data_IF_435011658723
#
_entry.id   IF_435011658723
#
_cell.length_a   1.000
_cell.length_b   1.000
_cell.length_c   1.000
_cell.angle_alpha   90.00
_cell.angle_beta   90.00
_cell.angle_gamma   90.00
#
_symmetry.space_group_name_H-M   'P 1'
#
loop_
_entity.id
_entity.type
_entity.pdbx_description
1 polymer ?
#
# COMPACT_ATOMS: atom_id res chain seq x y z
N UNK A 1 -31.16 12.01 -41.83
CA UNK A 1 -31.70 11.31 -40.29
C UNK A 1 -31.04 10.69 -39.47
N UNK A 2 -30.78 10.67 -38.26
CA UNK A 2 -29.97 10.90 -37.17
C UNK A 2 -30.74 9.90 -36.28
N UNK A 3 -30.05 8.52 -36.07
CA UNK A 3 -29.96 7.35 -35.51
C UNK A 3 -29.53 8.22 -33.75
N UNK A 4 -30.60 8.80 -33.35
CA UNK A 4 -30.58 8.60 -31.65
C UNK A 4 -31.13 7.15 -31.27
N UNK A 5 -29.92 6.71 -30.20
CA UNK A 5 -30.41 5.60 -29.13
C UNK A 5 -28.54 5.66 -28.32
N UNK A 6 -28.55 6.27 -27.30
CA UNK A 6 -27.77 5.83 -26.34
C UNK A 6 -27.76 6.54 -25.59
N UNK A 7 -29.00 6.50 -24.29
CA UNK A 7 -29.57 6.55 -23.09
C UNK A 7 -28.11 5.59 -22.57
N UNK A 8 -28.09 5.74 -21.08
CA UNK A 8 -28.21 6.82 -19.85
C UNK A 8 -27.28 6.56 -19.09
N UNK A 9 -26.10 7.32 -18.01
CA UNK A 9 -25.62 7.31 -17.23
C UNK A 9 -25.03 7.81 -16.46
N UNK A 10 -25.42 9.18 -16.07
CA UNK A 10 -24.72 10.30 -16.25
C UNK A 10 -23.04 10.70 -15.61
N UNK A 11 -22.03 11.41 -16.36
CA UNK A 11 -22.04 12.59 -16.06
C UNK A 11 -21.65 13.41 -17.51
N UNK A 12 -22.31 14.55 -18.29
CA UNK A 12 -21.34 14.72 -19.62
C UNK A 12 -21.53 16.30 -20.01
N UNK A 13 -21.89 16.97 -19.03
CA UNK A 13 -21.50 18.36 -20.24
C UNK A 13 -20.37 19.01 -19.76
N UNK A 14 -19.22 18.86 -18.84
CA UNK A 14 -18.18 19.29 -19.11
C UNK A 14 -17.06 18.77 -20.15
N UNK A 15 -17.31 17.21 -20.34
CA UNK A 15 -16.96 16.63 -21.52
C UNK A 15 -17.21 17.11 -23.07
N UNK A 16 -18.59 17.37 -23.09
CA UNK A 16 -19.25 17.92 -24.13
C UNK A 16 -18.34 19.48 -24.65
N UNK A 17 -18.89 20.00 -23.31
CA UNK A 17 -18.22 21.61 -23.71
C UNK A 17 -16.37 21.41 -23.71
N UNK A 18 -15.73 20.69 -23.29
CA UNK A 18 -14.79 20.69 -23.63
C UNK A 18 -14.32 20.05 -24.84
N UNK A 19 -15.24 18.95 -25.28
CA UNK A 19 -14.63 18.42 -26.73
C UNK A 19 -15.14 19.54 -28.16
N UNK A 20 -16.48 20.19 -27.32
CA UNK A 20 -16.50 21.12 -28.52
C UNK A 20 -15.50 22.54 -28.43
N UNK A 21 -14.88 22.64 -27.21
CA UNK A 21 -14.00 24.09 -26.91
C UNK A 21 -12.61 23.74 -28.16
N UNK A 22 -12.41 22.21 -27.75
CA UNK A 22 -10.99 22.01 -28.39
C UNK A 22 -11.11 21.82 -29.80
N UNK A 23 -12.55 21.41 -30.53
CA UNK A 23 -13.01 21.29 -31.66
C UNK A 23 -12.71 22.99 -32.05
N UNK A 24 -13.38 23.76 -31.99
CA UNK A 24 -13.59 25.12 -31.98
C UNK A 24 -12.11 26.04 -31.83
N UNK A 25 -11.23 25.78 -31.14
CA UNK A 25 -10.01 26.07 -30.87
C UNK A 25 -8.90 25.34 -31.64
N UNK A 26 -9.17 24.87 -32.53
CA UNK A 26 -7.89 24.18 -33.13
C UNK A 26 -6.41 23.47 -32.79
N UNK A 27 -6.81 23.22 -31.23
CA UNK A 27 -5.76 22.58 -30.95
C UNK A 27 -5.68 20.71 -31.08
N UNK A 28 -4.76 20.24 -31.49
CA UNK A 28 -4.27 19.17 -31.76
C UNK A 28 -3.89 18.37 -30.16
N UNK A 29 -4.28 17.28 -30.07
CA UNK A 29 -3.69 16.61 -28.98
C UNK A 29 -2.41 16.12 -29.10
N UNK A 30 -1.33 16.37 -30.17
CA UNK A 30 0.23 16.64 -29.86
C UNK A 30 0.54 17.93 -29.39
N UNK A 31 -0.27 18.99 -29.24
CA UNK A 31 0.39 20.19 -28.75
C UNK A 31 -0.18 20.57 -27.29
N UNK A 32 -1.01 19.39 -26.73
CA UNK A 32 -0.71 19.18 -24.99
C UNK A 32 0.02 18.60 -24.65
N UNK A 33 0.81 17.17 -25.28
CA UNK A 33 1.78 16.00 -25.12
C UNK A 33 2.96 16.97 -25.16
N UNK A 34 3.12 18.30 -26.20
CA UNK A 34 4.43 18.75 -26.17
C UNK A 34 4.65 20.12 -24.94
N UNK A 35 3.24 20.60 -24.64
CA UNK A 35 3.11 21.72 -23.67
C UNK A 35 3.45 21.40 -22.16
N UNK A 36 2.85 19.86 -21.92
CA UNK A 36 3.12 19.22 -20.57
C UNK A 36 5.15 18.76 -20.59
N UNK A 37 5.41 18.57 -21.74
CA UNK A 37 6.80 18.21 -21.31
C UNK A 37 7.55 19.07 -21.32
N UNK A 38 6.96 20.50 -21.69
CA UNK A 38 7.79 21.74 -21.61
C UNK A 38 7.55 22.54 -20.43
N UNK A 39 6.62 22.25 -19.89
CA UNK A 39 5.84 22.91 -18.80
C UNK A 39 6.57 21.95 -17.46
N UNK A 40 7.11 20.31 -17.61
CA UNK A 40 7.96 19.43 -17.00
C UNK A 40 9.09 19.69 -16.84
N UNK A 41 9.97 20.41 -18.21
CA UNK A 41 11.02 21.25 -17.84
C UNK A 41 11.33 22.21 -16.48
N UNK A 42 10.15 23.27 -16.63
CA UNK A 42 10.58 24.36 -15.41
C UNK A 42 10.22 23.78 -14.09
N UNK A 43 9.71 22.44 -13.87
CA UNK A 43 9.27 22.20 -12.18
C UNK A 43 10.64 22.28 -11.96
N UNK A 44 10.48 22.49 -10.61
CA UNK A 44 11.25 21.96 -9.20
C UNK A 44 11.42 20.92 -9.17
N UNK A 45 12.92 20.04 -8.56
CA UNK A 45 12.88 18.62 -8.38
C UNK A 45 12.04 17.93 -7.47
N UNK A 46 11.25 19.09 -6.10
CA UNK A 46 10.44 18.68 -5.73
C UNK A 46 9.09 18.65 -6.23
N UNK A 47 8.59 19.36 -7.08
CA UNK A 47 6.96 19.78 -8.25
C UNK A 47 7.18 18.13 -8.72
N UNK A 48 8.37 17.84 -9.46
CA UNK A 48 8.56 16.74 -10.00
C UNK A 48 8.15 15.55 -9.73
N UNK A 49 8.39 15.51 -8.12
CA UNK A 49 8.04 14.04 -7.16
C UNK A 49 6.94 14.12 -7.39
N UNK A 50 6.16 15.32 -6.54
CA UNK A 50 5.01 15.45 -6.19
C UNK A 50 3.84 15.03 -8.04
N UNK A 51 4.46 15.53 -8.61
CA UNK A 51 3.74 15.26 -10.00
C UNK A 51 3.32 13.49 -10.46
N UNK A 52 5.12 13.11 -9.80
CA UNK A 52 4.75 11.48 -10.56
C UNK A 52 4.03 11.06 -9.88
N UNK A 53 3.68 11.04 -8.11
CA UNK A 53 3.27 10.35 -6.82
C UNK A 53 1.57 10.60 -7.35
N UNK A 54 1.22 11.92 -7.88
CA UNK A 54 0.06 12.04 -8.20
C UNK A 54 -0.33 11.60 -9.53
N UNK A 55 0.09 11.73 -10.05
CA UNK A 55 -0.11 10.70 -12.00
C UNK A 55 -0.36 9.04 -11.22
N UNK A 56 0.43 8.27 -10.38
CA UNK A 56 1.03 7.13 -9.81
C UNK A 56 -0.67 6.99 -9.06
N UNK A 57 -1.07 8.09 -8.10
CA UNK A 57 -1.96 7.62 -6.65
C UNK A 57 -3.40 8.12 -7.30
N UNK A 58 -3.34 8.79 -8.30
CA UNK A 58 -4.67 9.46 -8.67
C UNK A 58 -5.88 8.87 -8.63
N UNK A 59 -5.35 8.24 -9.66
CA UNK A 59 -6.10 6.80 -10.48
C UNK A 59 -6.70 5.82 -9.47
N UNK A 60 -6.04 5.53 -8.35
CA UNK A 60 -6.05 4.44 -7.62
C UNK A 60 -6.76 5.11 -6.13
N UNK A 61 -6.99 6.25 -6.08
CA UNK A 61 -7.66 6.99 -5.11
C UNK A 61 -9.35 6.34 -4.96
N UNK A 62 -9.72 6.20 -5.44
CA UNK A 62 -11.23 5.97 -5.43
C UNK A 62 -11.66 4.37 -5.01
N UNK A 63 -10.40 3.55 -5.56
CA UNK A 63 -10.60 2.25 -5.03
C UNK A 63 -10.07 1.97 -3.60
N UNK A 64 -8.85 2.83 -3.19
CA UNK A 64 -8.44 2.90 -1.43
C UNK A 64 -9.87 3.77 -0.83
N UNK A 65 -9.82 4.54 -1.43
CA UNK A 65 -11.18 5.15 -0.34
C UNK A 65 -12.19 4.51 0.33
N UNK A 66 -12.93 3.50 -1.22
CA UNK A 66 -14.46 2.17 -0.89
C UNK A 66 -13.70 1.56 0.29
N UNK A 67 -12.22 1.14 -0.05
CA UNK A 67 -12.12 -0.37 1.04
C UNK A 67 -11.89 0.21 2.00
N UNK A 68 -10.77 1.59 1.96
CA UNK A 68 -10.66 1.64 3.41
C UNK A 68 -11.94 2.27 4.18
N UNK A 69 -12.88 2.70 3.69
CA UNK A 69 -14.39 3.12 4.48
C UNK A 69 -14.69 2.38 5.01
N UNK A 70 -14.87 1.01 3.90
CA UNK A 70 -15.51 -0.25 4.75
C UNK A 70 -14.43 -0.99 5.75
N UNK A 71 -13.25 -0.94 5.76
CA UNK A 71 -12.40 -1.92 6.70
C UNK A 71 -12.47 -1.10 8.12
N UNK A 72 -12.44 0.35 7.47
CA UNK A 72 -12.63 1.21 8.84
C UNK A 72 -14.54 0.90 9.52
N UNK A 73 -15.55 0.65 9.21
CA UNK A 73 -16.62 0.43 9.60
C UNK A 73 -16.64 -1.19 9.93
N UNK A 74 -15.87 -1.80 9.28
CA UNK A 74 -15.79 -3.25 9.75
C UNK A 74 -14.84 -3.34 11.02
N UNK A 75 -14.30 -2.48 11.23
CA UNK A 75 -13.04 -2.15 12.46
C UNK A 75 -14.04 -2.10 13.54
N UNK A 76 -15.13 -0.93 13.39
CA UNK A 76 -15.77 -0.45 14.49
C UNK A 76 -16.94 -1.33 14.94
N UNK A 77 -17.57 -2.63 13.79
CA UNK A 77 -18.09 -3.42 14.40
C UNK A 77 -17.32 -4.77 15.31
N UNK A 78 -16.97 -4.75 14.79
CA UNK A 78 -15.74 -5.89 15.16
C UNK A 78 -14.89 -5.41 16.56
N UNK A 79 -14.88 -4.01 16.80
CA UNK A 79 -14.41 -3.72 18.14
C UNK A 79 -15.27 -3.53 19.17
N UNK A 80 -16.87 -3.08 18.88
CA UNK A 80 -17.66 -3.07 19.83
C UNK A 80 -17.91 -4.12 19.58
N UNK A 81 -18.41 -4.89 19.07
CA UNK A 81 -18.98 -6.69 19.09
C UNK A 81 -20.34 -6.49 18.74
N UNK A 82 -20.56 -5.76 17.79
CA UNK A 82 -21.78 -5.42 17.10
C UNK A 82 -22.16 -6.78 15.96
N UNK A 83 -21.14 -7.49 15.47
CA UNK A 83 -21.69 -8.52 14.93
C UNK A 83 -20.52 -9.24 15.22
N UNK A 84 -20.82 -10.79 15.01
CA UNK A 84 -19.52 -11.88 15.02
C UNK A 84 -18.79 -11.86 13.94
N UNK A 85 -17.01 -12.12 14.52
CA UNK A 85 -16.62 -11.92 13.18
C UNK A 85 -16.86 -13.22 12.05
N UNK A 86 -17.18 -14.91 12.89
CA UNK A 86 -17.63 -15.30 12.24
C UNK A 86 -18.92 -15.42 10.95
N UNK A 87 -19.07 -14.47 11.17
CA UNK A 87 -21.00 -14.06 10.53
C UNK A 87 -20.57 -14.43 9.00
N UNK A 88 -20.91 -15.21 8.16
CA UNK A 88 -20.84 -15.02 6.67
C UNK A 88 -20.88 -13.60 5.84
N UNK A 89 -21.68 -12.75 6.58
CA UNK A 89 -21.87 -11.74 6.01
C UNK A 89 -20.89 -10.38 6.38
N UNK A 90 -20.49 -10.55 7.59
CA UNK A 90 -18.81 -9.93 8.03
C UNK A 90 -17.68 -10.55 6.89
N UNK A 91 -17.45 -11.73 6.99
CA UNK A 91 -16.29 -12.51 6.12
C UNK A 91 -16.32 -11.94 4.82
N UNK A 92 -17.67 -11.26 4.11
CA UNK A 92 -17.49 -11.56 2.47
C UNK A 92 -17.40 -9.71 2.38
N UNK A 93 -17.71 -8.74 3.35
CA UNK A 93 -17.73 -7.52 3.22
C UNK A 93 -16.09 -7.34 3.58
N UNK A 94 -15.07 -8.07 4.64
CA UNK A 94 -13.87 -8.07 5.15
C UNK A 94 -13.23 -8.17 3.43
N UNK A 95 -13.71 -9.29 3.22
CA UNK A 95 -12.97 -10.34 1.96
C UNK A 95 -13.19 -8.54 0.61
N UNK A 96 -14.08 -7.82 0.89
CA UNK A 96 -14.14 -7.00 0.03
C UNK A 96 -13.49 -5.76 0.57
N UNK A 97 -13.59 -5.46 1.65
CA UNK A 97 -12.57 -4.28 2.25
C UNK A 97 -10.82 -4.40 2.00
N UNK A 98 -10.56 -5.69 2.06
CA UNK A 98 -9.31 -5.95 2.07
C UNK A 98 -8.41 -6.18 1.18
N UNK A 99 -9.47 -6.14 -0.31
CA UNK A 99 -9.13 -6.71 -1.32
C UNK A 99 -7.97 -5.67 -1.92
N UNK A 100 -8.57 -4.42 -2.27
CA UNK A 100 -7.43 -3.44 -2.92
C UNK A 100 -6.86 -3.44 -2.46
N UNK A 101 -6.02 -3.50 -1.12
CA UNK A 101 -4.50 -3.30 -0.34
C UNK A 101 -4.10 -4.61 -0.35
N UNK A 102 -4.52 -5.76 -0.69
CA UNK A 102 -3.83 -7.18 -1.30
C UNK A 102 -3.34 -6.83 -2.82
N UNK A 103 -4.25 -6.13 -3.53
CA UNK A 103 -3.46 -6.11 -5.01
C UNK A 103 -3.05 -4.87 -5.51
N UNK A 104 -2.76 -3.50 -4.32
CA UNK A 104 -2.61 -2.48 -4.44
C UNK A 104 -0.85 -2.20 -4.64
N UNK A 105 0.02 -3.72 -4.71
CA UNK A 105 1.52 -3.67 -5.28
C UNK A 105 1.08 -3.96 -7.13
N UNK A 106 -0.18 -4.20 -7.44
CA UNK A 106 -0.45 -4.41 -8.78
C UNK A 106 -0.74 -3.74 -9.57
N UNK A 107 -2.06 -2.42 -8.67
CA UNK A 107 -2.23 -1.14 -9.56
C UNK A 107 -1.55 -0.27 -8.94
N UNK A 108 -0.38 -0.11 -8.45
CA UNK A 108 0.70 0.97 -8.34
C UNK A 108 1.90 0.23 -9.84
N UNK A 109 1.87 -0.84 -9.60
CA UNK A 109 2.90 -1.59 -10.09
C UNK A 109 2.34 -1.27 -11.59
N UNK A 110 1.11 -1.66 -12.35
CA UNK A 110 1.16 -0.58 -13.28
C UNK A 110 0.91 0.64 -14.18
N UNK A 111 0.67 1.64 -12.66
CA UNK A 111 0.33 2.93 -12.95
C UNK A 111 2.15 4.21 -12.99
N UNK A 112 2.94 2.92 -12.24
CA UNK A 112 4.06 3.64 -11.86
C UNK A 112 5.31 2.90 -13.28
N UNK A 113 4.92 2.21 -13.78
CA UNK A 113 5.21 1.23 -14.81
C UNK A 113 5.22 2.47 -16.19
N UNK A 114 3.77 3.00 -16.38
CA UNK A 114 3.48 4.12 -16.97
C UNK A 114 4.42 5.20 -17.28
N UNK A 115 3.87 6.12 -16.02
CA UNK A 115 4.96 6.74 -15.34
C UNK A 115 6.28 6.71 -15.25
N UNK A 116 7.05 5.77 -15.62
CA UNK A 116 8.46 5.49 -15.61
C UNK A 116 8.79 5.24 -17.21
N UNK A 117 7.75 4.92 -18.00
CA UNK A 117 7.85 4.60 -19.31
C UNK A 117 8.48 3.41 -19.82
N UNK A 118 7.86 2.55 -18.81
CA UNK A 118 8.31 0.87 -19.06
C UNK A 118 6.85 0.22 -19.46
N UNK A 119 6.45 -1.16 -19.60
CA UNK A 119 5.28 -1.76 -20.12
C UNK A 119 4.04 -1.99 -18.96
N UNK A 120 2.67 -1.38 -18.65
CA UNK A 120 2.33 -1.26 -17.58
C UNK A 120 1.69 -2.87 -17.19
N UNK A 121 1.73 -3.70 -17.93
CA UNK A 121 1.61 -4.84 -17.63
C UNK A 121 2.36 -5.77 -17.35
N UNK A 122 3.76 -5.36 -17.30
CA UNK A 122 4.96 -5.73 -16.58
C UNK A 122 5.25 -5.54 -14.80
N UNK A 123 4.88 -4.09 -14.96
CA UNK A 123 4.77 -3.70 -13.80
C UNK A 123 3.47 -4.13 -12.98
N UNK A 124 2.30 -4.55 -13.56
CA UNK A 124 1.39 -4.86 -12.89
C UNK A 124 1.99 -6.56 -12.32
N UNK A 125 2.42 -7.54 -13.15
CA UNK A 125 3.12 -8.64 -12.95
C UNK A 125 3.93 -8.54 -12.19
N UNK A 126 4.91 -7.54 -11.95
CA UNK A 126 6.08 -7.50 -10.51
C UNK A 126 4.95 -7.26 -9.51
N UNK A 127 4.17 -6.07 -9.59
CA UNK A 127 3.25 -6.02 -8.31
C UNK A 127 2.74 -7.55 -7.88
N UNK A 128 2.20 -8.60 -8.49
CA UNK A 128 1.48 -9.51 -8.43
C UNK A 128 2.87 -10.87 -7.69
N UNK A 129 3.88 -10.36 -8.27
CA UNK A 129 5.19 -11.44 -7.57
C UNK A 129 5.10 -11.00 -6.05
N UNK A 130 5.19 -9.32 -5.92
CA UNK A 130 5.33 -9.16 -4.95
C UNK A 130 4.49 -9.43 -3.63
N UNK A 131 3.20 -9.31 -4.47
CA UNK A 131 1.75 -9.97 -3.20
C UNK A 131 1.44 -11.56 -3.69
N UNK A 132 2.55 -12.49 -4.36
CA UNK A 132 2.19 -13.75 -4.67
C UNK A 132 1.47 -14.26 -3.39
N UNK A 133 0.62 -15.07 -3.81
CA UNK A 133 0.02 -15.86 -2.17
C UNK A 133 0.56 -16.78 -1.85
N UNK A 134 1.96 -17.70 -2.27
CA UNK A 134 2.93 -18.37 -1.81
C UNK A 134 3.97 -17.70 -0.61
N UNK A 135 3.62 -15.97 -0.46
CA UNK A 135 4.62 -14.69 0.52
C UNK A 135 3.38 -15.03 1.60
N UNK A 136 3.71 -14.95 2.56
CA UNK A 136 3.37 -14.71 3.56
C UNK A 136 2.54 -13.73 3.70
N UNK A 137 1.43 -13.60 3.75
CA UNK A 137 0.48 -12.25 3.86
C UNK A 137 0.98 -11.29 5.35
N UNK A 138 1.13 -9.82 4.83
CA UNK A 138 1.69 -9.20 5.66
C UNK A 138 1.05 -9.03 6.66
N UNK A 139 -0.20 -8.55 6.83
CA UNK A 139 -1.03 -8.65 8.01
C UNK A 139 -0.83 -10.02 8.97
N UNK A 140 -0.32 -11.37 8.04
CA UNK A 140 0.01 -12.68 9.07
C UNK A 140 1.18 -13.15 9.39
N UNK A 141 2.20 -11.99 9.13
CA UNK A 141 3.49 -11.93 8.88
C UNK A 141 3.85 -12.32 11.23
N UNK A 142 2.65 -11.55 12.17
CA UNK A 142 2.79 -11.71 13.30
C UNK A 142 2.73 -12.80 13.96
N UNK A 143 2.04 -13.88 13.07
CA UNK A 143 1.75 -15.07 13.80
C UNK A 143 3.59 -16.14 13.30
N UNK A 144 4.45 -15.92 12.52
CA UNK A 144 5.33 -15.99 11.96
C UNK A 144 4.87 -16.07 10.70
N UNK A 145 6.56 -16.34 9.83
CA UNK A 145 6.36 -16.37 8.42
C UNK A 145 7.62 -17.36 8.29
N UNK A 146 8.33 -18.30 6.48
CA UNK A 146 9.09 -18.93 6.51
C UNK A 146 9.92 -18.17 5.93
N UNK A 147 11.38 -18.23 5.67
CA UNK A 147 12.63 -17.74 5.17
C UNK A 147 12.89 -19.36 4.31
N UNK A 148 13.49 -18.80 3.62
CA UNK A 148 14.40 -19.33 2.17
C UNK A 148 15.63 -19.36 2.08
N UNK A 149 16.54 -20.41 2.12
CA UNK A 149 18.09 -20.32 1.88
C UNK A 149 18.34 -20.16 0.00
N UNK A 150 18.37 -19.10 0.19
CA UNK A 150 18.81 -18.72 -1.24
C UNK A 150 20.46 -18.38 -1.40
N UNK A 151 21.30 -19.25 -1.54
CA UNK A 151 22.84 -19.62 -1.98
C UNK A 151 23.28 -18.93 -0.73
N UNK A 152 23.06 -19.38 0.80
CA UNK A 152 23.46 -19.04 1.76
C UNK A 152 22.75 -17.70 2.59
N UNK A 153 21.88 -17.15 1.70
CA UNK A 153 21.48 -15.74 2.41
C UNK A 153 19.86 -16.35 3.04
N UNK A 154 19.13 -15.99 3.83
CA UNK A 154 17.84 -16.37 4.72
C UNK A 154 17.05 -14.79 3.78
N UNK A 155 16.24 -15.41 3.12
CA UNK A 155 15.48 -14.29 2.26
C UNK A 155 14.24 -14.82 3.16
N UNK A 156 13.34 -14.41 3.56
CA UNK A 156 12.44 -13.77 4.43
C UNK A 156 11.11 -13.63 3.44
N UNK A 157 10.52 -14.89 3.29
CA UNK A 157 8.84 -15.40 2.37
C UNK A 157 7.86 -14.24 2.98
N UNK A 158 8.21 -13.25 2.82
CA UNK A 158 6.60 -12.28 3.52
C UNK A 158 6.46 -11.49 1.88
N UNK A 159 5.25 -11.09 2.01
CA UNK A 159 4.27 -10.77 0.97
C UNK A 159 3.92 -8.54 1.15
N UNK A 160 4.13 -8.06 0.23
CA UNK A 160 4.46 -6.77 0.41
C UNK A 160 3.26 -5.97 -0.01
N UNK A 161 1.54 -6.90 0.67
CA UNK A 161 0.57 -6.12 0.46
C UNK A 161 0.46 -4.84 0.81
N UNK A 162 -0.46 -3.92 0.52
CA UNK A 162 -0.25 -3.00 0.90
C UNK A 162 0.87 -1.57 0.95
N UNK A 163 2.15 -2.30 0.75
CA UNK A 163 3.20 -1.16 0.45
C UNK A 163 3.38 -0.41 -0.87
N UNK A 164 3.75 0.62 -0.93
CA UNK A 164 4.12 1.70 -1.89
C UNK A 164 5.55 1.66 -2.15
N UNK A 165 6.38 1.64 -1.48
CA UNK A 165 7.40 2.29 -1.28
C UNK A 165 8.59 0.73 -2.44
N UNK A 166 8.44 -0.30 -1.33
CA UNK A 166 9.53 -1.43 -2.37
C UNK A 166 8.96 -1.51 -3.22
N UNK A 167 6.97 -1.29 -4.12
CA UNK A 167 6.97 -1.97 -5.54
C UNK A 167 7.12 -0.33 -6.93
N UNK A 168 7.29 0.90 -6.17
CA UNK A 168 7.97 1.66 -6.36
C UNK A 168 9.11 1.43 -7.53
N UNK A 169 9.85 1.54 -6.19
CA UNK A 169 11.33 1.38 -6.51
C UNK A 169 11.34 0.10 -7.00
N UNK A 170 11.11 -1.21 -7.11
CA UNK A 170 11.10 -2.34 -8.26
C UNK A 170 10.72 -2.06 -9.24
N UNK A 171 9.12 -1.53 -9.70
CA UNK A 171 8.96 -1.30 -11.01
C UNK A 171 10.15 0.02 -11.70
N UNK A 172 10.48 0.70 -10.53
CA UNK A 172 11.54 1.60 -11.68
C UNK A 172 12.31 1.02 -11.89
N UNK A 173 13.07 0.31 -11.02
CA UNK A 173 14.57 -0.69 -11.78
C UNK A 173 14.27 -1.47 -12.97
N UNK A 174 12.88 -2.10 -12.85
CA UNK A 174 12.33 -2.80 -13.98
C UNK A 174 12.23 -2.16 -15.84
N UNK A 175 11.82 -0.74 -15.31
CA UNK A 175 11.70 0.06 -16.19
C UNK A 175 12.80 0.27 -16.86
N UNK A 176 14.27 0.47 -16.26
CA UNK A 176 15.45 0.39 -16.77
C UNK A 176 15.68 -0.78 -17.13
N UNK A 177 15.48 -2.08 -16.47
CA UNK A 177 15.63 -3.45 -17.08
C UNK A 177 15.30 -3.43 -18.53
N UNK A 178 13.79 -3.18 -18.65
CA UNK A 178 13.26 -3.40 -20.01
C UNK A 178 14.10 -2.65 -21.14
N UNK A 179 14.10 -0.91 -20.69
CA UNK A 179 14.98 -0.26 -21.91
C UNK A 179 15.94 -0.47 -21.94
N UNK A 180 16.59 -1.14 -21.19
CA UNK A 180 17.88 -1.82 -21.49
C UNK A 180 18.10 -2.81 -22.50
N UNK A 181 17.02 -3.66 -22.17
CA UNK A 181 16.68 -4.74 -22.93
C UNK A 181 16.54 -5.11 -24.48
N UNK A 182 15.31 -3.88 -24.58
CA UNK A 182 14.76 -3.36 -25.88
C UNK A 182 16.17 -2.89 -26.61
N UNK A 183 17.03 -2.44 -26.41
CA UNK A 183 18.18 -1.63 -27.19
C UNK A 183 19.56 -2.87 -27.57
N UNK A 184 19.03 -4.31 -26.53
CA UNK A 184 20.40 -4.95 -27.02
C UNK A 184 19.73 -6.08 -27.38
N UNK A 185 18.66 -6.50 -27.29
CA UNK A 185 17.69 -7.93 -28.39
C UNK A 185 17.60 -7.70 -29.67
N UNK A 186 17.73 -8.39 -30.54
CA UNK A 186 17.17 -8.09 -31.50
C UNK A 186 15.87 -8.44 -31.58
N UNK A 187 14.98 -7.15 -33.24
CA UNK A 187 13.63 -7.05 -33.11
C UNK A 187 12.79 -8.08 -33.18
N UNK A 188 13.30 -9.68 -33.87
CA UNK A 188 13.07 -10.75 -34.09
C UNK A 188 12.36 -11.52 -32.80
N UNK A 189 13.04 -11.43 -31.30
CA UNK A 189 13.63 -11.95 -30.27
C UNK A 189 12.34 -11.12 -29.14
N UNK A 190 12.16 -9.64 -29.55
CA UNK A 190 12.05 -8.70 -28.51
C UNK A 190 10.77 -8.88 -28.04
N UNK A 191 9.68 -9.60 -28.73
CA UNK A 191 8.58 -9.74 -27.91
C UNK A 191 8.42 -11.15 -27.27
N UNK A 192 9.65 -11.82 -27.19
CA UNK A 192 9.24 -12.80 -26.35
C UNK A 192 10.38 -12.70 -25.47
N UNK A 193 11.77 -12.52 -25.62
CA UNK A 193 13.22 -12.28 -24.73
C UNK A 193 12.81 -11.22 -23.88
N UNK A 194 12.39 -9.80 -23.91
CA UNK A 194 12.14 -8.78 -23.14
C UNK A 194 11.40 -9.11 -22.45
N UNK A 195 10.04 -9.24 -22.55
CA UNK A 195 9.39 -8.79 -20.99
C UNK A 195 9.71 -10.31 -20.20
N UNK A 196 10.41 -11.82 -20.71
CA UNK A 196 10.82 -12.55 -19.89
C UNK A 196 11.86 -12.65 -19.00
N UNK A 197 13.29 -11.71 -20.02
CA UNK A 197 14.56 -11.39 -19.16
C UNK A 197 13.74 -10.37 -17.88
N UNK A 198 13.06 -9.51 -18.43
CA UNK A 198 12.73 -8.02 -17.79
C UNK A 198 11.96 -8.74 -16.54
N UNK A 199 10.86 -9.44 -16.17
CA UNK A 199 10.62 -10.09 -14.91
C UNK A 199 11.09 -11.09 -14.27
N UNK A 200 12.22 -12.01 -15.17
CA UNK A 200 12.66 -12.79 -14.31
C UNK A 200 13.71 -11.96 -13.48
N UNK A 201 14.63 -10.98 -13.89
CA UNK A 201 15.64 -10.29 -13.73
C UNK A 201 14.98 -9.34 -12.53
N UNK A 202 14.00 -8.11 -12.47
CA UNK A 202 13.14 -7.71 -11.47
C UNK A 202 12.28 -8.55 -10.87
N UNK A 203 12.03 -9.67 -10.75
CA UNK A 203 11.75 -10.13 -10.03
C UNK A 203 12.29 -10.52 -8.99
N UNK A 204 13.45 -11.38 -9.07
CA UNK A 204 14.61 -12.22 -8.22
C UNK A 204 15.16 -10.97 -7.63
N UNK A 205 15.45 -9.30 -8.57
CA UNK A 205 15.73 -8.66 -7.49
C UNK A 205 14.81 -7.68 -6.74
N UNK A 206 13.72 -7.69 -6.80
CA UNK A 206 12.72 -7.04 -6.04
C UNK A 206 12.69 -8.23 -4.85
N UNK A 207 12.86 -9.37 -5.07
CA UNK A 207 12.66 -10.19 -3.90
C UNK A 207 13.58 -10.29 -2.66
N UNK A 208 14.84 -10.19 -3.90
CA UNK A 208 16.25 -10.28 -2.80
C UNK A 208 16.55 -9.68 -2.28
N UNK A 209 16.75 -8.09 -2.87
CA UNK A 209 17.27 -7.17 -2.67
C UNK A 209 15.98 -5.91 -1.86
N UNK A 210 15.16 -5.63 -3.00
CA UNK A 210 14.10 -4.68 -2.60
C UNK A 210 13.47 -4.98 -1.35
N UNK A 211 12.81 -6.58 -1.03
CA UNK A 211 12.02 -6.86 -0.29
C UNK A 211 12.89 -6.76 1.52
N UNK A 212 13.72 -7.59 1.39
CA UNK A 212 14.95 -7.06 2.68
C UNK A 212 15.59 -5.81 3.14
N UNK A 213 16.02 -5.23 2.01
CA UNK A 213 16.04 -3.30 2.21
C UNK A 213 14.98 -2.86 2.45
N UNK A 214 13.45 -3.11 2.33
CA UNK A 214 12.44 -1.81 2.55
C UNK A 214 12.16 -2.62 3.99
N UNK A 215 12.03 -4.02 4.34
CA UNK A 215 12.02 -4.37 5.81
C UNK A 215 12.94 -3.77 6.63
N UNK A 216 14.54 -3.68 6.65
CA UNK A 216 15.34 -3.26 7.10
C UNK A 216 15.34 -1.58 7.37
N UNK A 217 14.45 -1.09 6.23
CA UNK A 217 14.06 0.29 6.62
C UNK A 217 12.80 0.88 7.24
N UNK A 218 11.78 -0.27 7.67
CA UNK A 218 10.83 -0.47 8.47
C UNK A 218 11.32 -0.46 9.90
N UNK A 219 12.49 -1.33 10.23
CA UNK A 219 12.64 -1.68 11.28
C UNK A 219 13.30 -0.68 11.87
N UNK A 220 14.21 -0.40 10.80
CA UNK A 220 15.24 1.52 11.48
C UNK A 220 14.12 1.99 11.67
N UNK A 221 12.92 2.68 11.37
CA UNK A 221 11.95 3.57 11.94
C UNK A 221 11.21 3.11 12.54
N UNK A 222 11.18 1.84 12.66
CA UNK A 222 10.50 1.39 14.42
C UNK A 222 11.21 1.42 15.15
N UNK A 223 12.38 1.17 15.14
CA UNK A 223 13.12 1.58 16.22
C UNK A 223 13.32 2.89 16.60
N UNK A 224 13.33 4.03 15.77
CA UNK A 224 13.63 5.01 16.03
C UNK A 224 12.27 5.41 16.72
N UNK A 225 11.28 5.21 16.12
CA UNK A 225 9.89 5.43 17.06
C UNK A 225 9.76 5.20 18.79
N UNK A 226 9.93 3.62 18.93
CA UNK A 226 9.97 3.17 19.99
C UNK A 226 10.62 3.87 20.44
N UNK A 227 12.13 4.38 20.52
CA UNK A 227 12.89 5.18 21.08
C UNK A 227 12.40 6.16 21.61
N UNK A 228 11.91 7.33 20.39
CA UNK A 228 11.15 8.26 20.72
C UNK A 228 10.29 7.95 22.28
N UNK A 229 9.22 7.17 21.46
CA UNK A 229 7.93 7.08 22.49
C UNK A 229 8.33 6.82 23.76
N UNK A 230 9.29 6.16 24.13
CA UNK A 230 9.53 5.61 25.85
C UNK A 230 10.98 6.53 26.36
N UNK A 231 11.33 7.58 25.42
CA UNK A 231 12.18 8.83 26.11
C UNK A 231 10.99 9.97 26.51
N UNK A 232 10.58 10.31 25.15
CA UNK A 232 9.38 11.93 25.36
C UNK A 232 8.39 11.74 25.50
N UNK A 233 7.42 10.30 25.86
CA UNK A 233 6.29 9.91 25.92
C UNK A 233 5.15 10.60 25.51
N UNK A 234 4.12 11.95 25.84
CA UNK A 234 2.96 12.23 25.04
C UNK A 234 3.20 12.85 24.10
N UNK A 235 4.70 13.75 24.61
CA UNK A 235 4.89 14.63 23.02
C UNK A 235 5.38 13.88 21.55
N UNK A 236 6.18 12.64 22.03
CA UNK A 236 6.71 11.66 21.31
C UNK A 236 5.47 11.67 20.40
N UNK A 237 4.16 10.65 20.93
CA UNK A 237 3.04 10.36 20.41
C UNK A 237 2.78 11.35 19.40
N UNK A 238 2.60 12.98 19.98
CA UNK A 238 1.51 14.31 19.54
C UNK A 238 2.85 14.54 18.17
N UNK A 239 3.91 14.11 18.21
CA UNK A 239 4.40 14.66 17.05
C UNK A 239 4.67 13.17 16.14
N UNK A 240 4.17 12.36 16.57
CA UNK A 240 4.33 11.32 15.04
C UNK A 240 3.53 11.61 14.90
N UNK A 241 2.16 11.18 15.51
CA UNK A 241 0.18 11.29 15.24
C UNK A 241 0.41 13.02 13.93
N UNK A 242 1.38 13.72 14.01
CA UNK A 242 1.55 14.87 12.96
C UNK A 242 1.68 14.87 12.22
N UNK A 243 2.92 13.86 11.94
CA UNK A 243 4.17 13.43 10.67
C UNK A 243 3.42 12.07 10.24
N UNK A 244 2.41 11.63 10.86
CA UNK A 244 2.14 10.06 9.97
C UNK A 244 1.08 10.57 9.01
N UNK A 245 0.27 11.82 8.52
CA UNK A 245 -0.07 11.83 7.47
C UNK A 245 1.19 11.90 6.36
N UNK A 246 2.43 12.40 6.61
CA UNK A 246 3.46 12.81 5.96
C UNK A 246 3.96 11.40 5.22
N UNK A 247 4.06 10.48 6.11
CA UNK A 247 4.76 8.70 6.13
C UNK A 247 3.75 8.01 5.09
N UNK A 248 2.04 8.43 5.53
CA UNK A 248 1.19 7.40 4.89
C UNK A 248 1.68 8.10 3.80
N UNK A 249 1.82 9.44 3.11
CA UNK A 249 2.09 9.87 1.87
C UNK A 249 3.38 8.90 0.75
N UNK A 250 4.19 8.41 2.01
CA UNK A 250 5.37 8.57 1.04
C UNK A 250 5.15 6.65 1.28
N UNK A 251 4.00 5.81 1.72
CA UNK A 251 3.65 4.63 2.02
C UNK A 251 5.09 3.94 2.62
N UNK A 252 5.71 4.27 3.26
CA UNK A 252 6.13 3.53 4.19
C UNK A 252 5.74 2.81 5.41
N UNK A 253 4.50 3.92 5.88
CA UNK A 253 3.53 3.66 7.01
C UNK A 253 3.36 2.18 7.27
N UNK A 254 3.08 0.69 6.17
CA UNK A 254 2.77 -0.55 6.47
C UNK A 254 3.83 -1.59 7.10
N UNK A 255 4.98 -0.83 7.05
CA UNK A 255 6.09 -1.38 8.32
C UNK A 255 5.72 -1.18 9.79
N UNK A 256 4.90 0.10 9.93
CA UNK A 256 4.85 0.40 11.55
C UNK A 256 4.23 -0.43 12.33
N UNK A 257 3.11 -1.53 11.64
CA UNK A 257 2.01 -2.38 12.04
C UNK A 257 2.56 -2.79 13.18
N UNK A 258 3.60 -3.24 13.43
CA UNK A 258 4.03 -3.96 14.67
C UNK A 258 4.50 -3.44 15.99
N UNK A 259 4.40 -1.77 15.36
CA UNK A 259 4.53 -1.28 16.69
C UNK A 259 3.28 -0.67 17.05
N UNK A 260 2.55 0.06 15.70
CA UNK A 260 0.92 0.43 16.26
C UNK A 260 0.42 -0.51 17.42
N UNK A 261 0.41 -2.10 16.92
CA UNK A 261 0.16 -3.34 17.73
C UNK A 261 0.60 -3.40 18.98
N UNK A 262 1.73 -2.93 19.48
CA UNK A 262 2.84 -2.18 20.59
C UNK A 262 2.03 -1.46 21.32
N UNK A 263 1.69 -0.32 20.85
CA UNK A 263 1.23 0.88 21.67
C UNK A 263 -0.10 0.40 22.09
N UNK A 264 -0.91 -0.02 21.24
CA UNK A 264 -2.62 -0.70 21.76
C UNK A 264 -2.16 -1.49 23.14
N UNK A 265 -1.19 -2.44 22.88
CA UNK A 265 -1.17 -3.38 24.15
C UNK A 265 -0.83 -2.44 25.44
N UNK A 266 0.03 -1.60 25.19
CA UNK A 266 0.87 -0.99 25.96
C UNK A 266 -0.15 0.20 26.67
N UNK A 267 -0.92 0.10 25.75
CA UNK A 267 -2.00 1.89 26.29
C UNK A 267 -3.39 0.65 27.03
N UNK A 268 -3.11 -0.05 26.12
CA UNK A 268 -4.43 -1.32 26.88
C UNK A 268 -3.95 -1.57 28.18
N UNK A 269 -2.32 -2.18 28.11
CA UNK A 269 -2.04 -2.14 29.91
C UNK A 269 -2.35 -1.00 30.91
N UNK A 270 -1.55 0.12 30.47
CA UNK A 270 -1.53 1.21 30.97
C UNK A 270 -2.88 2.14 31.86
N UNK A 271 -3.79 1.05 31.10
CA UNK A 271 -5.84 1.39 31.33
C UNK A 271 -6.23 0.33 32.03
N UNK A 272 -5.62 -0.92 31.96
CA UNK A 272 -6.12 -1.77 32.73
C UNK A 272 -5.09 -1.48 33.94
N UNK A 273 -4.13 -1.58 34.22
CA UNK A 273 -3.12 -1.26 35.68
C UNK A 273 -4.11 -0.02 36.33
N UNK A 274 -4.17 1.48 35.72
CA UNK A 274 -4.61 2.41 36.58
C UNK A 274 -6.26 2.03 36.89
N UNK A 275 -7.01 1.39 36.17
CA UNK A 275 -8.35 0.41 36.69
C UNK A 275 -7.94 -0.60 37.68
N UNK A 276 -6.99 -1.07 38.03
CA UNK A 276 -6.69 -2.08 38.79
C UNK A 276 -6.00 -1.59 40.06
N UNK A 277 -5.46 -0.20 39.65
CA UNK A 277 -5.10 0.41 41.16
C UNK A 277 -5.88 1.63 42.03
N UNK A 278 -6.94 1.40 40.67
CA UNK A 278 -8.10 2.49 41.31
C UNK A 278 -9.45 1.75 42.18
N UNK A 279 -9.30 0.01 42.31
CA UNK A 279 -9.95 -0.44 42.69
C UNK A 279 -11.44 -0.80 42.08
N UNK A 280 -11.13 -0.20 40.35
CA UNK A 280 -12.26 0.02 40.05
C UNK A 280 -13.11 -1.13 38.99
N UNK A 281 -12.01 -2.36 38.84
CA UNK A 281 -12.35 -3.31 38.08
C UNK A 281 -13.82 -4.00 38.40
N UNK A 282 -13.96 -4.21 39.70
CA UNK A 282 -15.28 -4.78 39.84
C UNK A 282 -17.05 -4.75 39.48
N UNK A 283 -16.33 -3.41 39.07
CA UNK A 283 -17.93 -2.48 38.76
C UNK A 283 -18.35 -2.11 37.13
N UNK A 284 -16.99 -2.41 36.41
CA UNK A 284 -16.71 -2.16 34.99
C UNK A 284 -17.15 -2.82 33.73
N UNK A 285 -18.30 -2.43 33.05
CA UNK A 285 -18.47 -3.42 32.10
C UNK A 285 -17.32 -3.84 31.11
N UNK A 286 -16.44 -2.81 31.30
CA UNK A 286 -15.57 -3.40 30.63
C UNK A 286 -14.14 -4.55 30.74
N UNK A 287 -14.65 -4.95 32.27
CA UNK A 287 -14.40 -5.90 32.49
C UNK A 287 -14.58 -7.33 31.54
N UNK A 288 -15.60 -7.11 30.94
CA UNK A 288 -16.26 -8.65 30.36
C UNK A 288 -15.45 -9.61 29.35
N UNK A 289 -14.15 -8.34 28.54
CA UNK A 289 -13.62 -8.72 27.38
C UNK A 289 -12.32 -9.91 27.73
N UNK A 290 -12.21 -9.83 29.21
CA UNK A 290 -10.73 -10.18 29.38
C UNK A 290 -10.71 -11.27 30.26
N UNK A 291 -11.87 -12.37 29.52
CA UNK A 291 -11.90 -13.84 29.70
C UNK A 291 -12.36 -14.52 28.49
N UNK A 292 -12.37 -14.04 27.72
CA UNK A 292 -12.76 -14.51 26.07
C UNK A 292 -11.88 -14.50 25.34
N UNK A 293 -10.55 -14.24 25.44
CA UNK A 293 -8.92 -14.69 24.88
C UNK A 293 -8.50 -15.65 25.47
N UNK A 294 -9.22 -16.45 26.44
CA UNK A 294 -8.22 -17.55 26.60
C UNK A 294 -6.89 -17.58 27.36
N UNK A 295 -6.61 -16.52 27.76
CA UNK A 295 -4.57 -16.68 28.74
C UNK A 295 -4.80 -16.07 30.18
N UNK A 296 -5.03 -17.36 30.31
CA UNK A 296 -4.97 -17.86 32.00
C UNK A 296 -3.50 -16.94 32.24
N UNK A 297 -3.77 -15.27 33.20
CA UNK A 297 -2.38 -15.16 33.89
C UNK A 297 -1.44 -16.13 34.62
N UNK A 298 0.14 -16.58 34.47
CA UNK A 298 0.42 -17.06 34.72
C UNK A 298 0.99 -16.12 36.42
N UNK A 299 0.78 -16.24 37.32
CA UNK A 299 1.19 -15.45 38.13
C UNK A 299 2.61 -15.39 38.80
N UNK A 300 3.52 -14.65 38.80
CA UNK A 300 4.89 -14.98 39.35
C UNK A 300 4.81 -15.05 40.82
N UNK A 301 5.39 -15.45 41.60
CA UNK A 301 5.31 -15.92 42.89
C UNK A 301 6.24 -14.75 43.02
#
# INVERSE_FOLDING_TARGET
MPDRCRSSSAPGWSIKVYAAFIQAAGISESSKSEAADLAAKKLNPFQRIARLLSNIFVPIIPAIVASGLLMGLLGMVKTYGWVDPSNALYIMLDMCSSAEFIILPILIGFTAAREFGGNPYLGATLGGILTHPALTNAWGVAAGFHTINFFGIEVAMIGYQGTVFPVLLAVWFMSMVEKRLRRVIPDALDLILTPFLTVIISGFIALLLIGPAGRALGDGISFILSTLISHAGWLAGLLFGGLYSVIVITGIHHSFHAIEAGLCWATHRLASTSCCRSGRWLTSPRAAPALRCGLKPKMPK
#
